data_IF_340930897231
#
_entry.id   IF_340930897231
#
_cell.length_a   1.000
_cell.length_b   1.000
_cell.length_c   1.000
_cell.angle_alpha   90.00
_cell.angle_beta   90.00
_cell.angle_gamma   90.00
#
_symmetry.space_group_name_H-M   'P 1'
#
loop_
_entity.id
_entity.type
_entity.pdbx_description
1 polymer ?
#
# COMPACT_ATOMS: atom_id res chain seq x y z
N UNK A 1 11.37 5.23 -8.22
CA UNK A 1 9.95 4.31 -8.15
C UNK A 1 9.91 3.68 -6.77
N UNK A 2 8.37 4.26 -6.43
CA UNK A 2 8.13 3.21 -5.59
C UNK A 2 6.78 1.94 -5.82
N UNK A 3 7.24 0.53 -5.83
CA UNK A 3 6.54 -0.27 -5.92
C UNK A 3 5.69 -0.54 -5.21
N UNK A 4 4.15 0.23 -5.05
CA UNK A 4 2.71 -0.15 -4.02
C UNK A 4 2.53 -1.70 -4.24
N UNK A 5 2.93 -2.02 -2.54
CA UNK A 5 2.35 -3.54 -2.43
C UNK A 5 1.09 -3.41 -1.98
N UNK A 6 0.09 -4.13 -1.79
CA UNK A 6 -1.47 -4.20 -1.20
C UNK A 6 -1.35 -4.72 0.10
N UNK A 7 -2.08 -3.55 1.05
CA UNK A 7 -2.49 -3.98 2.50
C UNK A 7 -1.27 -3.91 3.52
N UNK A 8 -0.17 -3.23 3.23
CA UNK A 8 1.42 -2.77 3.30
C UNK A 8 1.12 -1.29 4.25
N UNK A 9 -0.10 -0.85 4.35
CA UNK A 9 0.50 0.69 4.66
C UNK A 9 1.01 1.53 3.43
N UNK A 10 0.89 1.02 2.11
CA UNK A 10 1.42 1.51 0.94
C UNK A 10 0.81 3.00 0.69
N UNK A 11 -0.47 3.36 0.79
CA UNK A 11 -0.85 4.72 0.82
C UNK A 11 -0.53 5.88 1.86
N UNK A 12 0.06 5.48 2.80
CA UNK A 12 0.48 6.01 3.88
C UNK A 12 2.03 6.60 2.57
N UNK A 13 2.48 6.21 2.23
CA UNK A 13 3.97 6.12 1.45
C UNK A 13 3.69 6.79 0.43
N UNK A 14 2.56 6.22 -0.46
CA UNK A 14 2.15 7.15 -1.39
C UNK A 14 2.07 8.61 -1.54
N UNK A 15 1.31 9.03 -0.08
CA UNK A 15 0.66 10.73 0.41
C UNK A 15 2.11 11.15 0.85
N UNK A 16 3.11 10.31 1.20
CA UNK A 16 4.30 11.49 1.56
C UNK A 16 5.43 11.52 -0.14
N UNK A 17 5.24 10.45 -0.56
CA UNK A 17 5.63 10.60 -2.41
C UNK A 17 5.01 11.74 -3.05
N UNK A 18 3.46 12.28 -3.21
CA UNK A 18 2.81 12.92 -3.54
C UNK A 18 3.16 14.45 -3.19
N UNK A 19 3.14 14.52 -1.95
CA UNK A 19 3.07 15.75 -1.14
C UNK A 19 4.67 16.31 -1.50
N UNK A 20 5.99 15.37 -1.72
CA UNK A 20 7.32 15.57 -1.84
C UNK A 20 7.33 16.25 -3.34
N UNK A 21 6.48 15.24 -4.21
CA UNK A 21 6.92 15.12 -5.59
C UNK A 21 6.58 16.72 -5.94
N UNK A 22 5.40 17.34 -5.33
CA UNK A 22 4.48 18.40 -5.97
C UNK A 22 4.91 19.64 -5.22
N UNK A 23 5.82 19.30 -4.02
CA UNK A 23 6.84 20.46 -3.09
C UNK A 23 7.77 20.73 -3.91
N UNK A 24 8.56 19.67 -4.25
CA UNK A 24 9.68 20.24 -5.53
C UNK A 24 9.65 19.97 -7.02
N UNK A 25 8.65 20.30 -7.57
CA UNK A 25 7.87 20.29 -9.01
C UNK A 25 8.56 18.84 -9.89
N UNK A 26 8.43 18.03 -8.97
CA UNK A 26 8.91 16.77 -9.65
C UNK A 26 7.61 16.12 -10.72
N UNK A 27 8.03 15.33 -11.97
CA UNK A 27 6.63 14.90 -12.92
C UNK A 27 6.27 13.19 -12.41
N UNK A 28 5.19 13.35 -12.19
CA UNK A 28 4.73 11.97 -11.84
C UNK A 28 4.43 11.34 -12.66
N UNK A 29 4.81 10.12 -13.54
CA UNK A 29 3.83 9.04 -13.75
C UNK A 29 2.81 8.86 -13.33
N UNK A 30 1.20 8.71 -13.51
CA UNK A 30 0.13 8.82 -13.38
C UNK A 30 -0.78 7.85 -13.87
N UNK A 31 -1.42 6.71 -13.72
CA UNK A 31 -2.50 6.61 -14.25
C UNK A 31 -3.62 7.48 -14.94
N UNK A 32 -4.35 5.97 -15.88
CA UNK A 32 -5.59 7.05 -16.55
C UNK A 32 -6.63 6.38 -16.77
N UNK A 33 -7.83 7.06 -16.34
CA UNK A 33 -9.29 5.95 -15.99
C UNK A 33 -9.58 5.64 -14.82
N UNK A 34 -8.39 5.14 -14.22
CA UNK A 34 -8.27 4.50 -12.65
C UNK A 34 -7.23 4.51 -11.71
N UNK A 35 -7.32 4.50 -10.38
CA UNK A 35 -6.12 5.10 -9.66
C UNK A 35 -5.00 4.07 -9.40
N UNK A 36 -4.99 2.87 -10.49
CA UNK A 36 -4.01 1.90 -10.41
C UNK A 36 -3.53 2.03 -12.26
N UNK A 37 -2.25 1.12 -12.67
CA UNK A 37 -1.88 0.96 -14.03
C UNK A 37 -2.72 -0.23 -14.74
N UNK A 38 -3.97 -0.48 -14.55
CA UNK A 38 -4.19 -1.28 -15.29
C UNK A 38 -4.72 -2.94 -14.49
N UNK A 39 -4.48 -2.75 -13.00
CA UNK A 39 -4.34 -4.04 -12.02
C UNK A 39 -5.47 -4.74 -12.44
N UNK A 40 -5.07 -6.22 -12.79
CA UNK A 40 -4.22 -6.84 -12.73
C UNK A 40 -3.69 -7.26 -13.60
N UNK A 41 -3.36 -6.70 -14.99
CA UNK A 41 -2.46 -6.54 -16.01
C UNK A 41 -0.89 -6.66 -15.49
N UNK A 42 -0.36 -7.28 -16.05
CA UNK A 42 1.21 -6.91 -15.68
C UNK A 42 1.77 -5.32 -16.58
N UNK A 43 2.27 -4.27 -15.99
CA UNK A 43 2.30 -3.16 -16.08
C UNK A 43 2.83 -2.78 -17.75
N UNK A 44 2.41 -1.98 -18.27
CA UNK A 44 2.92 -1.56 -19.60
C UNK A 44 2.63 -0.08 -19.70
N UNK A 45 3.89 0.77 -20.15
CA UNK A 45 4.34 2.20 -19.93
C UNK A 45 2.86 2.88 -20.89
N UNK A 46 2.40 2.24 -21.35
CA UNK A 46 1.11 2.59 -22.25
C UNK A 46 0.00 3.17 -21.15
N UNK A 47 0.24 2.53 -20.02
CA UNK A 47 -0.80 3.14 -18.87
C UNK A 47 -1.11 4.26 -18.27
N UNK A 48 0.36 4.65 -18.41
CA UNK A 48 1.20 6.01 -17.97
C UNK A 48 0.04 6.97 -19.03
N UNK A 49 -0.61 7.94 -18.26
CA UNK A 49 -1.81 9.02 -18.48
C UNK A 49 -0.58 10.08 -19.39
N UNK A 50 -0.99 10.11 -20.83
CA UNK A 50 -0.34 10.85 -21.53
C UNK A 50 1.12 10.43 -22.39
N UNK A 51 1.15 9.24 -22.39
CA UNK A 51 2.73 8.61 -22.31
C UNK A 51 2.53 9.07 -23.90
N UNK A 52 3.75 8.93 -24.31
CA UNK A 52 4.67 9.49 -25.55
C UNK A 52 5.99 8.65 -25.11
N UNK A 53 6.25 7.99 -26.57
CA UNK A 53 7.49 7.40 -26.84
C UNK A 53 8.88 8.91 -26.64
N UNK A 54 9.66 8.11 -25.56
CA UNK A 54 10.57 8.90 -24.59
C UNK A 54 10.51 9.54 -23.15
N UNK A 55 9.23 9.79 -23.01
CA UNK A 55 8.87 10.39 -22.06
C UNK A 55 9.48 9.78 -20.83
N UNK A 56 9.97 10.91 -19.97
CA UNK A 56 10.73 10.54 -18.49
C UNK A 56 9.73 10.79 -17.32
N UNK A 57 9.92 10.50 -16.18
CA UNK A 57 9.08 10.76 -15.08
C UNK A 57 10.38 10.86 -14.01
N UNK A 58 10.06 11.50 -12.67
CA UNK A 58 10.35 11.21 -11.72
C UNK A 58 9.81 10.43 -10.48
N UNK A 59 8.78 10.16 -10.37
CA UNK A 59 8.14 9.11 -9.31
C UNK A 59 7.10 8.48 -10.16
N UNK A 60 6.96 7.43 -9.73
CA UNK A 60 5.82 6.28 -10.05
C UNK A 60 5.84 5.51 -8.84
N UNK A 61 4.61 5.87 -8.71
CA UNK A 61 4.27 5.66 -7.01
C UNK A 61 2.94 4.90 -6.92
N UNK A 62 2.15 4.64 -7.87
CA UNK A 62 0.45 3.77 -7.94
C UNK A 62 0.55 2.63 -8.01
N UNK A 63 -0.44 1.94 -7.74
CA UNK A 63 -0.39 0.79 -7.94
C UNK A 63 -0.62 -0.19 -9.25
N UNK A 64 0.16 -1.49 -9.58
CA UNK A 64 0.74 -1.99 -10.92
C UNK A 64 0.78 -3.32 -10.52
N UNK A 65 0.47 -4.31 -11.43
CA UNK A 65 1.70 -5.77 -11.35
C UNK A 65 3.60 -5.65 -11.65
N UNK A 66 3.89 -5.42 -11.22
CA UNK A 66 5.19 -4.95 -11.70
C UNK A 66 5.87 -5.62 -13.06
N UNK A 67 6.62 -4.68 -14.08
CA UNK A 67 7.25 -4.97 -15.24
C UNK A 67 8.78 -4.19 -15.22
N UNK A 68 9.54 -5.11 -15.19
CA UNK A 68 10.84 -4.00 -14.86
C UNK A 68 10.94 -3.59 -15.98
N UNK A 69 11.20 -4.25 -17.14
CA UNK A 69 11.75 -3.55 -18.77
C UNK A 69 11.09 -1.97 -18.72
N UNK A 70 9.80 -2.42 -18.74
CA UNK A 70 8.82 -1.21 -18.78
C UNK A 70 8.65 -0.09 -18.07
N UNK A 71 8.66 -0.56 -16.50
CA UNK A 71 9.19 0.73 -15.73
C UNK A 71 10.73 1.50 -15.76
N UNK A 72 11.49 0.51 -16.05
CA UNK A 72 12.64 0.92 -16.42
C UNK A 72 13.01 1.91 -17.65
N UNK A 73 12.24 1.66 -18.61
CA UNK A 73 12.56 2.72 -19.85
C UNK A 73 11.20 4.38 -19.46
N UNK A 74 10.85 4.14 -18.58
CA UNK A 74 10.22 5.54 -18.06
C UNK A 74 10.99 6.40 -17.02
N UNK A 75 11.96 6.12 -16.74
CA UNK A 75 12.91 6.74 -15.63
C UNK A 75 14.53 6.95 -15.49
N UNK A 76 15.30 7.66 -15.19
CA UNK A 76 16.45 7.58 -15.39
C UNK A 76 17.43 6.68 -14.39
N UNK A 77 18.72 6.13 -15.06
CA UNK A 77 18.84 5.17 -15.14
C UNK A 77 19.74 5.06 -13.55
N UNK A 78 19.89 6.23 -12.96
CA UNK A 78 20.27 6.43 -11.41
C UNK A 78 18.99 6.27 -10.03
N UNK A 79 17.93 5.95 -10.92
CA UNK A 79 16.64 6.06 -10.19
C UNK A 79 16.80 4.81 -9.25
N UNK A 80 16.07 5.60 -7.70
CA UNK A 80 15.94 4.78 -6.46
C UNK A 80 14.69 4.20 -6.36
N UNK A 81 14.62 2.86 -6.48
CA UNK A 81 13.50 1.67 -6.24
C UNK A 81 13.39 1.25 -5.09
N UNK A 82 12.18 1.70 -4.52
CA UNK A 82 11.94 0.44 -3.38
C UNK A 82 10.65 0.64 -3.01
N UNK A 83 10.45 -0.54 -2.17
CA UNK A 83 8.80 -1.41 -2.10
C UNK A 83 8.84 -1.31 -0.39
N UNK A 84 7.63 -1.67 -0.13
CA UNK A 84 7.42 -2.27 1.13
C UNK A 84 6.72 -3.93 1.55
N UNK A 85 6.91 -4.21 2.21
CA UNK A 85 6.36 -5.65 2.11
C UNK A 85 5.87 -5.81 4.06
N UNK A 86 4.88 -6.65 4.24
CA UNK A 86 4.62 -6.64 5.52
C UNK A 86 3.92 -8.77 5.41
N UNK A 87 4.11 -8.93 7.03
CA UNK A 87 3.57 -10.45 7.26
C UNK A 87 2.49 -10.69 6.60
N UNK A 88 2.61 -11.65 5.59
CA UNK A 88 1.50 -12.17 4.95
C UNK A 88 0.47 -12.80 5.07
N UNK A 89 0.81 -13.45 6.81
CA UNK A 89 -0.93 -13.43 7.62
C UNK A 89 -2.11 -12.45 7.47
N UNK A 90 -1.18 -11.07 8.18
CA UNK A 90 -2.03 -9.66 8.26
C UNK A 90 -2.20 -8.97 6.61
N UNK A 91 -1.00 -9.54 5.69
CA UNK A 91 -1.60 -8.96 4.48
C UNK A 91 -3.15 -10.23 3.93
N UNK A 92 -3.02 -11.03 4.14
CA UNK A 92 -3.92 -12.35 3.51
C UNK A 92 -4.85 -11.90 4.36
N UNK A 93 -5.92 -12.02 6.02
CA UNK A 93 -6.14 -11.50 6.46
C UNK A 93 -6.94 -9.87 6.32
N UNK A 94 -6.34 -9.36 6.15
CA UNK A 94 -6.63 -7.59 5.27
C UNK A 94 -6.95 -7.79 4.12
N UNK A 95 -6.26 -8.64 3.20
CA UNK A 95 -7.11 -8.84 1.79
C UNK A 95 -8.40 -9.77 1.26
N UNK A 96 -8.47 -10.60 2.14
CA UNK A 96 -9.44 -11.74 2.65
C UNK A 96 -11.18 -10.92 2.85
N UNK A 97 -10.82 -10.29 3.89
CA UNK A 97 -12.22 -8.90 4.24
C UNK A 97 -12.30 -7.95 3.32
N UNK A 98 -11.24 -7.08 3.09
CA UNK A 98 -11.64 -6.08 1.54
C UNK A 98 -11.99 -6.18 0.57
N UNK A 99 -11.57 -7.66 -0.16
CA UNK A 99 -11.81 -8.37 -1.49
C UNK A 99 -12.83 -9.15 -1.21
N UNK A 100 -12.99 -9.96 -0.47
CA UNK A 100 -14.15 -11.18 -0.40
C UNK A 100 -15.48 -11.04 -1.43
N UNK A 101 -16.29 -10.02 -1.13
CA UNK A 101 -17.56 -9.36 -1.84
C UNK A 101 -17.15 -9.25 -3.41
N UNK A 102 -15.80 -9.22 -4.01
CA UNK A 102 -15.85 -9.33 -5.34
C UNK A 102 -14.84 -10.75 -5.42
N UNK A 103 -14.58 -11.75 -5.32
CA UNK A 103 -14.15 -13.22 -5.23
C UNK A 103 -14.78 -14.01 -4.89
N UNK A 104 -15.68 -14.00 -6.12
CA UNK A 104 -16.37 -15.61 -6.28
C UNK A 104 -15.91 -16.42 -5.38
N UNK A 105 -15.38 -17.29 -5.26
CA UNK A 105 -14.54 -18.52 -5.12
C UNK A 105 -15.32 -18.54 -3.03
N UNK A 106 -15.12 -16.63 -2.18
CA UNK A 106 -15.20 -16.45 -0.74
C UNK A 106 -16.60 -16.96 -0.66
N UNK A 107 -17.71 -16.83 -1.53
CA UNK A 107 -19.20 -16.69 -1.38
C UNK A 107 -19.59 -18.18 -1.30
N UNK A 108 -19.10 -19.34 -1.71
CA UNK A 108 -18.98 -20.44 -1.07
C UNK A 108 -18.64 -21.18 0.32
N UNK A 109 -17.85 -19.70 0.68
CA UNK A 109 -17.66 -20.18 1.86
C UNK A 109 -18.61 -20.19 2.75
N UNK A 110 -19.54 -21.12 3.45
CA UNK A 110 -20.79 -20.82 4.49
C UNK A 110 -21.00 -20.38 5.82
N UNK A 111 -19.70 -20.73 6.89
CA UNK A 111 -19.16 -20.48 7.70
C UNK A 111 -19.31 -19.24 7.97
N UNK A 112 -20.00 -18.84 9.13
CA UNK A 112 -20.01 -17.78 9.89
C UNK A 112 -18.07 -16.94 9.74
N UNK A 113 -17.32 -17.20 10.36
CA UNK A 113 -15.62 -17.55 10.02
C UNK A 113 -15.07 -17.98 8.61
N UNK A 114 -15.46 -16.97 7.79
CA UNK A 114 -15.14 -17.33 5.98
C UNK A 114 -13.65 -17.42 6.44
N UNK A 115 -12.80 -16.63 6.76
CA UNK A 115 -11.47 -16.57 6.98
C UNK A 115 -10.80 -17.86 7.61
N UNK A 116 -11.64 -18.41 8.47
CA UNK A 116 -11.19 -19.28 9.48
C UNK A 116 -11.54 -20.49 8.44
N UNK A 117 -12.32 -20.58 7.84
CA UNK A 117 -12.69 -21.78 7.05
C UNK A 117 -12.07 -21.70 6.10
N UNK A 118 -11.59 -20.64 5.21
CA UNK A 118 -10.70 -20.78 4.35
C UNK A 118 -9.31 -21.32 4.57
N UNK A 119 -9.02 -20.93 5.73
CA UNK A 119 -7.34 -21.54 6.54
C UNK A 119 -7.27 -22.86 6.93
N UNK A 120 -8.10 -22.99 7.23
CA UNK A 120 -8.47 -24.65 7.66
C UNK A 120 -8.47 -25.48 6.55
N UNK A 121 -9.04 -25.20 5.51
CA UNK A 121 -9.43 -25.86 3.72
C UNK A 121 -8.93 -25.20 2.48
N UNK A 122 -7.60 -24.35 2.71
CA UNK A 122 -7.36 -23.60 1.57
C UNK A 122 -7.40 -24.51 0.01
N UNK A 123 -7.26 -25.76 0.05
CA UNK A 123 -7.44 -26.25 -1.27
C UNK A 123 -8.83 -26.80 -2.17
N UNK A 124 -9.50 -26.55 -0.90
CA UNK A 124 -10.56 -26.50 -1.18
C UNK A 124 -11.58 -25.45 -1.93
N UNK A 125 -11.44 -23.90 -1.41
CA UNK A 125 -11.42 -22.90 -1.39
C UNK A 125 -11.11 -22.19 -2.79
N UNK A 126 -9.44 -22.58 -3.16
CA UNK A 126 -8.89 -21.52 -4.05
C UNK A 126 -9.15 -22.95 -5.43
N UNK A 127 -8.69 -21.79 -6.69
CA UNK A 127 -8.40 -21.81 -7.76
C UNK A 127 -8.19 -21.26 -8.41
N UNK A 128 -6.87 -20.85 -8.69
CA UNK A 128 -6.12 -20.25 -9.34
C UNK A 128 -6.54 -19.81 -10.78
N UNK A 129 -7.64 -19.90 -11.40
CA UNK A 129 -8.13 -19.92 -12.43
C UNK A 129 -9.72 -18.80 -11.92
N UNK A 130 -9.72 -19.01 -10.77
CA UNK A 130 -10.46 -18.13 -10.13
C UNK A 130 -10.83 -16.61 -10.50
N UNK A 131 -11.71 -15.90 -10.87
CA UNK A 131 -12.07 -14.32 -11.06
C UNK A 131 -11.24 -13.68 -9.79
N UNK A 132 -10.63 -13.11 -9.93
CA UNK A 132 -9.50 -12.07 -8.86
C UNK A 132 -9.11 -13.55 -7.82
N UNK A 133 -9.16 -14.58 -7.91
CA UNK A 133 -7.83 -15.11 -6.92
C UNK A 133 -6.44 -15.00 -6.87
N UNK A 134 -6.06 -14.34 -7.14
CA UNK A 134 -4.34 -13.30 -7.02
C UNK A 134 -4.70 -12.46 -5.81
N UNK A 135 -5.68 -12.24 -5.26
CA UNK A 135 -5.69 -11.70 -4.06
C UNK A 135 -5.78 -12.57 -2.95
N UNK A 136 -6.06 -14.03 -3.04
CA UNK A 136 -6.02 -14.70 -2.09
C UNK A 136 -4.68 -15.51 -2.02
N UNK A 137 -3.57 -15.32 -2.34
CA UNK A 137 -2.55 -16.37 -2.43
C UNK A 137 -1.01 -15.65 -2.89
N UNK A 138 -0.46 -15.73 -2.18
CA UNK A 138 1.21 -13.98 -2.26
C UNK A 138 1.21 -13.44 -2.89
N UNK A 139 0.25 -12.36 -2.36
CA UNK A 139 -0.23 -11.06 -3.01
C UNK A 139 0.72 -10.13 -3.22
N UNK A 140 1.99 -10.38 -2.17
CA UNK A 140 2.88 -9.69 -2.93
C UNK A 140 3.80 -10.10 -4.04
N UNK A 141 4.38 -10.88 -4.06
CA UNK A 141 4.89 -12.02 -5.06
C UNK A 141 4.45 -11.59 -6.16
N UNK A 142 2.67 -11.32 -6.50
CA UNK A 142 2.36 -11.05 -7.33
C UNK A 142 2.24 -9.34 -8.31
N UNK A 143 2.04 -8.71 -6.74
CA UNK A 143 2.40 -7.12 -7.24
C UNK A 143 3.88 -7.33 -7.75
N UNK A 144 4.97 -7.53 -7.07
CA UNK A 144 6.19 -7.89 -7.76
C UNK A 144 5.93 -8.60 -9.22
N UNK A 145 5.20 -8.90 -9.86
CA UNK A 145 5.29 -9.34 -11.25
C UNK A 145 5.46 -10.89 -11.44
N UNK A 146 5.72 -11.28 -10.32
CA UNK A 146 5.56 -12.90 -10.28
C UNK A 146 4.72 -13.79 -10.44
N UNK A 147 4.38 -15.43 -10.57
CA UNK A 147 3.56 -15.98 -10.41
C UNK A 147 3.19 -16.44 -9.06
N UNK A 148 2.30 -16.01 -8.47
CA UNK A 148 1.71 -16.26 -6.91
C UNK A 148 0.99 -17.34 -6.79
N UNK A 149 1.15 -18.87 -7.88
CA UNK A 149 0.75 -20.28 -7.38
C UNK A 149 1.85 -20.76 -7.24
N UNK A 150 3.22 -20.34 -7.16
CA UNK A 150 4.26 -21.49 -6.91
C UNK A 150 4.46 -21.62 -5.75
N UNK A 151 5.17 -23.11 -5.68
CA UNK A 151 5.12 -23.33 -3.73
C UNK A 151 6.64 -22.88 -3.45
N UNK A 152 6.27 -22.72 -2.24
CA UNK A 152 8.18 -21.69 -1.71
C UNK A 152 9.19 -22.62 -2.23
N UNK A 153 9.55 -23.87 -1.99
CA UNK A 153 10.40 -24.70 -2.72
C UNK A 153 10.42 -24.89 -4.27
N UNK A 154 9.72 -24.01 -5.02
CA UNK A 154 10.16 -23.58 -6.72
C UNK A 154 11.85 -22.72 -6.68
N UNK A 155 12.71 -23.46 -7.39
CA UNK A 155 14.14 -22.58 -7.75
C UNK A 155 13.45 -21.10 -8.86
N UNK A 156 12.34 -21.15 -8.92
CA UNK A 156 12.41 -19.86 -9.42
C UNK A 156 11.68 -18.74 -8.25
N UNK A 157 11.13 -19.12 -7.60
CA UNK A 157 11.24 -18.36 -6.06
C UNK A 157 12.45 -17.37 -5.92
N UNK A 158 13.93 -18.40 -5.25
CA UNK A 158 14.88 -18.14 -4.76
C UNK A 158 15.36 -17.12 -6.21
N UNK A 159 15.36 -17.30 -7.18
CA UNK A 159 15.99 -16.80 -8.54
C UNK A 159 15.15 -14.94 -8.48
N UNK A 160 13.95 -15.04 -8.22
CA UNK A 160 13.01 -14.02 -8.33
C UNK A 160 13.25 -13.14 -6.80
N UNK A 161 13.41 -13.81 -5.72
CA UNK A 161 14.03 -12.80 -4.83
C UNK A 161 15.48 -12.49 -4.89
N UNK A 162 16.09 -12.86 -5.26
CA UNK A 162 17.36 -12.52 -5.81
C UNK A 162 17.27 -11.02 -6.71
N UNK A 163 16.50 -11.29 -7.95
CA UNK A 163 16.20 -10.25 -8.69
C UNK A 163 15.46 -8.85 -7.90
N UNK A 164 14.56 -9.05 -7.20
CA UNK A 164 14.44 -8.49 -6.43
C UNK A 164 15.20 -7.80 -5.13
N UNK A 165 16.24 -8.22 -4.74
CA UNK A 165 17.38 -7.75 -3.96
C UNK A 165 18.35 -7.01 -4.84
N UNK A 166 18.49 -7.44 -5.85
CA UNK A 166 19.88 -6.49 -7.02
C UNK A 166 18.46 -5.23 -7.34
N UNK A 167 17.50 -5.43 -7.79
CA UNK A 167 17.05 -4.31 -8.09
C UNK A 167 16.25 -3.07 -7.25
N UNK A 168 15.61 -3.39 -5.78
CA UNK A 168 15.14 -3.05 -5.04
C UNK A 168 16.48 -2.21 -3.99
N UNK A 169 17.07 -1.27 -4.35
CA UNK A 169 18.07 -0.56 -3.27
C UNK A 169 17.31 -0.70 -1.53
N UNK A 170 15.46 -0.58 -1.61
CA UNK A 170 15.13 -0.37 0.27
C UNK A 170 13.86 -1.68 -0.06
N UNK A 171 13.72 -2.85 0.58
CA UNK A 171 12.26 -2.90 0.63
C UNK A 171 12.28 -2.85 2.06
N UNK A 172 11.12 -1.97 2.40
CA UNK A 172 10.54 -1.85 3.62
C UNK A 172 9.39 -2.95 4.21
N UNK A 173 9.62 -2.68 5.58
CA UNK A 173 8.47 -3.53 6.54
C UNK A 173 7.43 -2.74 7.19
N UNK A 174 6.48 -3.27 6.91
CA UNK A 174 5.06 -2.13 7.24
C UNK A 174 5.45 -2.45 9.05
N UNK A 175 5.98 -3.64 9.46
CA UNK A 175 5.54 -3.51 11.23
C UNK A 175 6.85 -2.69 11.50
N UNK A 176 8.10 -2.19 10.65
CA UNK A 176 9.08 -1.60 11.08
C UNK A 176 8.94 -0.32 10.59
N UNK A 177 7.80 0.20 10.05
CA UNK A 177 7.21 1.45 9.08
C UNK A 177 8.30 2.68 9.37
N UNK A 178 8.47 2.91 10.53
CA UNK A 178 9.53 4.02 10.78
C UNK A 178 10.68 4.10 10.54
N UNK A 179 11.21 2.88 11.38
CA UNK A 179 12.80 2.84 10.49
C UNK A 179 13.17 2.32 9.48
N UNK A 180 11.94 2.00 8.58
CA UNK A 180 12.20 1.88 7.20
C UNK A 180 12.03 3.40 6.33
N UNK A 181 11.30 4.37 6.99
CA UNK A 181 11.29 5.85 6.79
C UNK A 181 12.57 6.38 6.95
N UNK A 182 12.83 6.37 7.78
CA UNK A 182 14.26 6.83 8.47
C UNK A 182 15.60 6.56 7.19
N UNK A 183 15.44 5.19 7.75
CA UNK A 183 16.53 4.85 5.80
C UNK A 183 16.21 5.26 4.50
N UNK A 184 14.54 5.05 4.43
CA UNK A 184 14.31 5.92 2.94
C UNK A 184 15.07 7.15 2.71
N UNK A 185 14.31 8.30 4.13
CA UNK A 185 15.30 9.45 3.96
C UNK A 185 16.67 9.77 4.05
N UNK A 186 17.26 9.03 4.50
CA UNK A 186 18.96 9.14 4.68
C UNK A 186 19.19 8.39 3.24
N UNK A 187 18.69 7.09 2.62
CA UNK A 187 19.04 6.92 1.23
C UNK A 187 18.44 8.27 -0.04
N UNK A 188 17.66 8.85 0.16
CA UNK A 188 17.17 10.11 -0.67
C UNK A 188 17.86 11.66 -0.22
N UNK A 189 18.82 11.54 0.80
CA UNK A 189 18.71 12.76 1.72
C UNK A 189 17.76 13.89 1.69
N UNK A 190 16.66 13.00 1.65
CA UNK A 190 15.69 13.90 2.43
C UNK A 190 15.42 14.82 4.00
N UNK A 191 14.49 15.45 4.29
CA UNK A 191 14.31 16.26 5.47
C UNK A 191 13.55 15.54 6.50
N UNK A 192 13.65 15.75 7.65
CA UNK A 192 12.63 14.58 8.54
C UNK A 192 10.92 15.10 8.02
N UNK A 193 11.05 16.52 7.84
CA UNK A 193 9.61 17.32 7.56
C UNK A 193 9.15 16.74 6.40
N UNK A 194 9.88 16.40 4.91
CA UNK A 194 9.63 15.51 4.01
C UNK A 194 8.78 13.79 4.46
N UNK A 195 9.16 13.65 5.38
CA UNK A 195 8.75 12.39 5.70
C UNK A 195 7.07 12.27 6.73
N UNK A 196 6.97 13.30 7.01
CA UNK A 196 5.90 13.47 8.09
C UNK A 196 4.26 13.00 7.69
N UNK A 197 3.70 12.29 8.35
CA UNK A 197 2.40 11.24 7.35
C UNK A 197 1.41 11.09 9.14
N UNK A 198 0.19 11.20 8.44
CA UNK A 198 -1.00 10.58 8.76
C UNK A 198 -0.89 9.17 8.36
N UNK A 199 -1.61 8.01 9.17
CA UNK A 199 -1.48 6.92 9.38
C UNK A 199 -3.25 6.56 7.87
N UNK A 200 -2.70 6.01 6.78
CA UNK A 200 -3.98 6.03 6.04
C UNK A 200 -4.84 4.80 5.69
N UNK A 201 -6.04 5.10 5.43
CA UNK A 201 -6.37 3.74 5.68
C UNK A 201 -6.91 2.80 6.46
N UNK A 202 -6.96 2.97 8.08
CA UNK A 202 -6.84 2.52 8.89
C UNK A 202 -8.71 1.44 8.87
N UNK A 203 -8.56 0.60 9.42
CA UNK A 203 -9.34 -0.43 9.77
C UNK A 203 -9.90 -0.14 11.08
N UNK A 204 -11.82 0.28 11.32
CA UNK A 204 -12.10 -0.28 12.03
C UNK A 204 -11.84 -1.27 13.18
N UNK A 205 -11.17 -1.20 14.54
CA UNK A 205 -10.46 -2.44 15.12
C UNK A 205 -11.81 -3.63 15.52
N UNK A 206 -12.87 -3.05 15.27
CA UNK A 206 -13.60 -4.34 15.35
C UNK A 206 -13.99 -5.16 14.36
N UNK A 207 -13.44 -4.54 12.97
CA UNK A 207 -13.28 -4.72 11.61
C UNK A 207 -12.00 -6.07 11.42
N UNK A 208 -11.42 -5.83 12.45
CA UNK A 208 -9.95 -6.17 12.32
C UNK A 208 -9.99 -8.02 13.01
N UNK A 209 -9.82 -9.25 12.18
CA UNK A 209 -10.00 -10.33 12.85
C UNK A 209 -8.23 -10.52 13.36
N UNK A 210 -8.84 -10.59 14.43
CA UNK A 210 -7.49 -11.01 15.72
C UNK A 210 -7.33 -12.69 15.56
N UNK A 211 -6.18 -12.99 14.27
CA UNK A 211 -5.63 -13.86 13.89
C UNK A 211 -5.38 -14.47 15.43
N UNK A 212 -5.84 -15.77 15.73
CA UNK A 212 -4.54 -16.96 16.43
C UNK A 212 -3.11 -17.01 16.16
N UNK A 213 -2.85 -17.61 16.91
CA UNK A 213 -1.33 -17.98 16.37
C UNK A 213 -0.86 -19.00 15.86
N UNK A 214 -2.47 -20.24 15.87
CA UNK A 214 -2.63 -21.60 14.78
C UNK A 214 -3.38 -20.80 13.38
N UNK A 215 -3.93 -20.04 13.71
CA UNK A 215 -4.65 -19.13 12.27
C UNK A 215 -3.52 -18.38 11.66
N UNK A 216 -2.60 -17.38 12.11
CA UNK A 216 -1.53 -17.00 11.45
C UNK A 216 -0.53 -17.59 10.77
N UNK A 217 -0.31 -19.64 11.37
CA UNK A 217 0.42 -20.15 10.73
C UNK A 217 -0.02 -20.65 10.13
N UNK A 218 -1.02 -21.16 9.49
CA UNK A 218 -1.56 -21.59 8.55
C UNK A 218 -1.90 -20.67 7.77
N UNK A 219 -2.19 -19.30 7.71
CA UNK A 219 -1.90 -18.34 6.63
C UNK A 219 -0.40 -17.62 5.91
N UNK A 220 0.53 -18.36 6.99
CA UNK A 220 1.81 -17.78 6.55
C UNK A 220 1.99 -19.41 5.52
N UNK A 221 1.53 -20.46 5.87
CA UNK A 221 1.87 -21.69 5.51
C UNK A 221 1.51 -21.58 4.06
N UNK A 222 -0.27 -21.24 3.69
CA UNK A 222 -0.37 -20.91 2.85
C UNK A 222 0.14 -20.09 1.42
N UNK A 223 0.59 -18.68 2.13
CA UNK A 223 0.96 -17.68 1.44
C UNK A 223 2.94 -17.98 2.08
N UNK A 224 3.05 -19.18 1.67
CA UNK A 224 4.80 -19.61 1.92
C UNK A 224 5.25 -19.05 1.13
N UNK A 225 5.45 -18.02 -0.43
CA UNK A 225 6.21 -17.89 -1.25
C UNK A 225 6.22 -16.24 -0.46
N UNK A 226 5.21 -15.70 -0.28
CA UNK A 226 5.33 -14.61 0.77
C UNK A 226 5.87 -14.60 2.25
N UNK A 227 6.21 -15.50 2.54
CA UNK A 227 7.09 -15.75 3.98
C UNK A 227 8.25 -15.88 3.60
N UNK A 228 8.68 -17.07 2.78
CA UNK A 228 9.64 -16.77 2.31
C UNK A 228 10.46 -15.46 1.78
N UNK A 229 9.84 -14.64 0.95
CA UNK A 229 10.18 -13.22 0.83
C UNK A 229 10.02 -12.16 2.06
N UNK A 230 8.97 -12.61 2.67
CA UNK A 230 8.96 -11.48 4.42
C UNK A 230 10.60 -11.97 4.62
N UNK A 231 10.72 -12.99 5.56
CA UNK A 231 11.97 -13.39 6.16
C UNK A 231 12.95 -12.80 5.63
N UNK A 232 13.46 -13.04 4.32
CA UNK A 232 14.74 -12.37 3.46
C UNK A 232 14.57 -11.16 3.88
N UNK A 233 13.95 -10.23 3.11
CA UNK A 233 13.78 -9.13 3.22
C UNK A 233 13.52 -8.03 4.78
N UNK A 234 12.93 -9.04 5.65
CA UNK A 234 13.34 -8.09 6.98
C UNK A 234 14.26 -8.48 7.66
N UNK A 235 15.54 -9.68 7.29
CA UNK A 235 16.86 -9.77 7.74
C UNK A 235 17.36 -8.77 6.90
N UNK A 236 17.31 -8.33 5.79
CA UNK A 236 17.89 -7.54 4.86
C UNK A 236 18.03 -5.64 5.75
N UNK A 237 16.50 -5.75 6.14
CA UNK A 237 16.18 -4.37 6.91
C UNK A 237 17.15 -4.10 8.20
N UNK A 238 17.08 -5.21 8.58
CA UNK A 238 17.84 -4.99 10.15
C UNK A 238 19.47 -4.52 10.05
N UNK A 239 19.90 -5.47 8.84
CA UNK A 239 21.07 -5.96 8.38
C UNK A 239 21.44 -3.96 7.80
N UNK A 240 20.79 -3.22 7.09
CA UNK A 240 20.55 -1.83 7.00
C UNK A 240 20.50 -1.07 8.25
N UNK A 241 19.62 -1.08 8.79
CA UNK A 241 19.32 -0.77 10.39
C UNK A 241 20.45 -0.47 11.46
N UNK A 242 21.02 -1.57 11.53
CA UNK A 242 22.45 -2.17 11.61
C UNK A 242 23.69 -1.56 11.03
N UNK A 243 23.79 -1.09 10.03
CA UNK A 243 24.41 -0.46 9.33
C UNK A 243 24.20 1.56 9.71
N UNK A 244 23.24 1.53 9.56
CA UNK A 244 22.85 3.57 10.33
C UNK A 244 22.98 3.78 11.39
N UNK A 245 23.17 1.88 12.00
CA UNK A 245 23.67 2.39 13.55
C UNK A 245 22.37 2.80 14.85
N UNK A 246 22.08 1.70 15.69
CA UNK A 246 20.72 1.26 16.47
C UNK A 246 20.71 2.73 17.10
N UNK A 247 21.56 2.94 17.90
CA UNK A 247 21.69 4.53 18.49
C UNK A 247 20.94 5.86 17.89
N UNK A 248 21.46 5.59 16.98
CA UNK A 248 21.19 7.14 15.88
C UNK A 248 19.65 6.42 15.16
N UNK A 249 19.31 5.50 14.67
CA UNK A 249 17.91 5.10 14.17
C UNK A 249 16.94 5.52 15.40
N UNK A 250 17.30 4.51 16.35
CA UNK A 250 16.03 5.24 18.25
C UNK A 250 15.96 6.38 18.08
N UNK A 251 16.79 7.27 18.04
CA UNK A 251 17.08 8.85 17.79
C UNK A 251 15.91 9.52 16.62
N UNK A 252 16.27 9.58 15.84
CA UNK A 252 15.64 9.61 14.38
C UNK A 252 14.56 9.15 14.20
N UNK A 253 13.97 7.96 14.92
CA UNK A 253 12.53 7.54 15.11
C UNK A 253 12.07 8.26 15.90
N UNK A 254 12.33 8.30 17.47
CA UNK A 254 11.90 9.06 18.58
C UNK A 254 11.73 10.89 18.31
N UNK A 255 12.41 11.23 16.91
CA UNK A 255 12.18 12.39 16.39
C UNK A 255 11.17 12.40 15.59
N UNK A 256 11.05 11.73 14.87
CA UNK A 256 9.98 11.85 13.79
C UNK A 256 8.55 11.22 14.55
N UNK A 257 8.30 10.48 15.63
CA UNK A 257 7.00 10.37 16.15
C UNK A 257 6.67 11.79 16.74
N UNK A 258 7.75 12.43 17.44
CA UNK A 258 7.39 13.72 18.08
C UNK A 258 6.70 14.65 17.00
N UNK A 259 7.87 14.58 15.93
CA UNK A 259 7.01 15.47 15.11
C UNK A 259 5.68 15.20 14.02
N UNK A 260 5.11 14.34 13.94
CA UNK A 260 4.13 13.22 13.50
C UNK A 260 2.96 13.82 14.59
N UNK A 261 2.97 13.48 15.81
CA UNK A 261 1.98 14.25 17.19
C UNK A 261 1.80 15.86 16.86
N UNK A 262 3.18 16.55 16.97
CA UNK A 262 3.04 17.93 16.95
C UNK A 262 2.24 18.54 15.30
N UNK A 263 2.29 17.71 14.24
CA UNK A 263 1.32 17.58 13.47
C UNK A 263 0.37 16.96 13.47
N UNK A 264 -0.47 15.91 13.70
CA UNK A 264 -1.38 15.66 14.31
C UNK A 264 -2.59 16.49 15.23
N UNK A 265 -1.44 17.08 16.26
CA UNK A 265 -2.11 18.17 17.02
C UNK A 265 -2.92 19.49 16.60
N UNK A 266 -1.91 19.63 15.66
CA UNK A 266 -2.41 20.63 14.61
C UNK A 266 -3.60 20.28 13.34
N UNK A 267 -3.20 19.76 12.81
CA UNK A 267 -4.44 19.19 11.81
C UNK A 267 -5.51 18.57 11.69
N UNK A 268 -5.45 17.73 12.62
CA UNK A 268 -6.32 16.85 13.22
C UNK A 268 -7.58 16.77 14.58
N UNK A 269 -8.82 17.21 13.75
CA UNK A 269 -10.22 16.99 15.20
C UNK A 269 -10.25 16.26 16.29
N UNK A 270 -9.86 16.27 17.60
CA UNK A 270 -9.93 15.21 18.46
C UNK A 270 -8.71 14.08 18.35
N UNK A 271 -7.54 14.55 17.34
CA UNK A 271 -6.50 13.72 17.20
C UNK A 271 -6.50 12.47 16.48
N UNK A 272 -7.51 12.20 16.23
CA UNK A 272 -7.60 10.81 16.18
C UNK A 272 -8.44 10.53 14.84
N UNK A 273 -8.57 9.31 14.27
CA UNK A 273 -9.47 8.77 12.94
C UNK A 273 -10.85 8.59 13.17
N UNK A 274 -11.51 9.08 12.81
CA UNK A 274 -13.45 8.74 13.34
C UNK A 274 -13.77 7.85 11.38
N UNK A 275 -14.89 7.50 12.05
CA UNK A 275 -15.53 6.48 11.64
C UNK A 275 -15.98 7.39 10.19
N UNK A 276 -16.51 6.47 9.21
CA UNK A 276 -16.76 7.18 7.82
C UNK A 276 -17.69 8.14 8.12
N UNK A 277 -18.88 7.73 8.50
CA UNK A 277 -19.81 8.60 8.80
C UNK A 277 -19.90 9.97 9.31
N UNK A 278 -19.19 9.88 10.40
CA UNK A 278 -18.36 10.86 11.16
C UNK A 278 -17.91 12.27 10.52
N UNK A 279 -17.27 11.52 9.13
CA UNK A 279 -16.05 12.44 8.47
C UNK A 279 -16.95 13.67 8.15
N UNK A 280 -17.06 15.03 8.11
CA UNK A 280 -17.65 16.00 8.32
C UNK A 280 -17.25 16.66 6.48
N UNK A 281 -16.05 16.67 6.26
CA UNK A 281 -15.72 17.05 4.69
C UNK A 281 -15.94 16.12 3.11
N UNK A 282 -16.86 15.92 2.69
CA UNK A 282 -17.04 15.02 1.87
C UNK A 282 -16.20 14.57 0.69
N UNK A 283 -15.23 15.28 0.60
CA UNK A 283 -13.93 15.80 -0.56
C UNK A 283 -12.48 14.95 0.64
N UNK A 284 -13.08 14.17 1.76
CA UNK A 284 -11.74 13.85 2.49
C UNK A 284 -11.97 12.25 2.94
N UNK A 285 -13.15 11.47 2.48
CA UNK A 285 -14.13 10.40 2.76
C UNK A 285 -13.01 9.22 2.02
N UNK A 286 -12.10 8.70 3.10
CA UNK A 286 -11.75 7.10 2.36
C UNK A 286 -12.53 6.85 1.00
N UNK A 287 -12.11 5.51 0.36
CA UNK A 287 -12.79 4.64 -0.10
C UNK A 287 -13.28 3.65 0.65
N UNK A 288 -14.35 3.07 0.72
CA UNK A 288 -14.86 2.39 1.25
C UNK A 288 -15.03 0.52 0.06
N UNK A 289 -14.48 -0.59 0.94
CA UNK A 289 -14.80 -1.88 0.20
C UNK A 289 -16.37 -1.99 0.32
N UNK A 290 -16.59 -2.74 -0.93
CA UNK A 290 -18.09 -3.02 -1.48
C UNK A 290 -18.51 -3.86 0.25
N UNK A 291 -19.85 -4.06 0.45
CA UNK A 291 -20.60 -4.44 1.63
C UNK A 291 -19.87 -4.11 2.72
N UNK A 292 -19.03 -3.04 3.39
CA UNK A 292 -18.39 -2.56 4.42
C UNK A 292 -18.08 -1.50 4.61
N UNK A 293 -18.30 -0.27 5.71
CA UNK A 293 -17.61 1.20 5.37
C UNK A 293 -16.69 1.37 7.04
N UNK A 294 -15.78 -0.15 6.64
CA UNK A 294 -14.76 -0.29 8.00
C UNK A 294 -13.53 0.74 7.89
N UNK A 295 -12.88 1.32 6.62
CA UNK A 295 -12.09 2.39 6.59
C UNK A 295 -12.59 3.87 7.35
N UNK A 296 -11.62 3.92 8.26
CA UNK A 296 -11.48 5.52 9.06
C UNK A 296 -10.93 6.57 8.37
N UNK A 297 -11.35 7.72 8.62
CA UNK A 297 -10.96 8.74 7.96
C UNK A 297 -10.47 10.06 8.89
N UNK A 298 -10.11 11.10 8.86
CA UNK A 298 -9.87 12.21 9.65
C UNK A 298 -10.61 13.30 9.29
N UNK A 299 -10.95 13.81 10.56
CA UNK A 299 -11.60 15.71 10.37
C UNK A 299 -10.35 16.65 10.42
N UNK A 300 -10.63 17.16 9.47
CA UNK A 300 -9.43 18.68 9.42
C UNK A 300 -9.98 19.63 10.66
N UNK A 301 -8.81 20.35 11.41
CA UNK A 301 -9.39 21.13 12.53
C UNK A 301 -9.60 22.10 12.02
N UNK A 302 -10.42 23.39 12.26
CA UNK A 302 -10.80 24.50 11.41
C UNK A 302 -9.95 25.73 11.98
N UNK A 303 -9.81 25.85 12.76
CA UNK A 303 -8.89 26.86 13.50
C UNK A 303 -7.38 26.27 13.06
N UNK A 304 -6.74 26.15 11.88
CA UNK A 304 -5.27 25.80 11.82
C UNK A 304 -5.14 27.22 11.14
N UNK A 305 -3.83 27.67 11.51
CA UNK A 305 -2.77 28.47 11.35
C UNK A 305 -2.42 28.61 9.47
N UNK A 306 -2.19 29.35 8.94
CA UNK A 306 -2.70 29.67 7.29
C UNK A 306 -1.29 29.20 6.89
N UNK A 307 -0.32 29.10 7.78
CA UNK A 307 0.93 28.18 7.15
C UNK A 307 0.99 27.04 6.81
N UNK A 308 -0.15 26.21 8.09
CA UNK A 308 0.03 24.87 7.74
C UNK A 308 -1.34 24.20 7.47
N UNK A 309 -2.15 24.97 6.83
CA UNK A 309 -3.47 24.62 6.32
C UNK A 309 -3.27 23.68 5.06
N UNK A 310 -2.92 24.52 3.91
CA UNK A 310 -2.17 23.45 3.07
C UNK A 310 -1.81 22.13 3.17
N UNK A 311 -0.88 21.69 4.06
CA UNK A 311 -0.13 20.99 4.43
C UNK A 311 -0.97 19.93 5.11
N UNK A 312 -1.58 20.33 5.77
CA UNK A 312 -2.47 19.28 6.93
C UNK A 312 -3.60 18.80 5.67
N UNK A 313 -4.12 19.75 4.44
CA UNK A 313 -4.97 19.11 3.79
C UNK A 313 -4.39 18.22 3.49
N UNK A 314 -3.39 18.45 2.51
CA UNK A 314 -2.51 17.53 1.71
C UNK A 314 -2.00 16.14 2.55
N UNK A 315 -2.04 16.51 3.59
CA UNK A 315 -1.54 14.97 4.49
C UNK A 315 -2.93 14.26 4.93
N UNK A 316 -3.90 14.79 5.37
CA UNK A 316 -5.25 14.50 5.41
C UNK A 316 -6.01 13.73 4.68
N UNK A 317 -5.89 13.83 2.88
CA UNK A 317 -6.50 14.02 1.55
C UNK A 317 -6.71 12.25 1.44
N UNK A 318 -7.32 11.35 0.93
CA UNK A 318 -6.76 9.84 0.38
C UNK A 318 -6.56 9.96 -0.75
N UNK A 319 -6.03 8.53 -0.72
CA UNK A 319 -5.60 8.45 -2.68
C UNK A 319 -6.41 8.95 -3.28
N UNK A 320 -7.23 8.83 -3.68
CA UNK A 320 -8.28 8.92 -4.81
C UNK A 320 -8.19 10.64 -5.39
N UNK A 321 -8.51 11.04 -4.09
CA UNK A 321 -8.90 12.64 -3.82
C UNK A 321 -7.78 13.17 -4.58
N UNK A 322 -6.47 12.80 -3.62
CA UNK A 322 -5.32 13.12 -4.31
C UNK A 322 -4.73 13.01 -5.74
N UNK A 323 -5.05 11.86 -6.42
CA UNK A 323 -4.91 11.95 -7.60
C UNK A 323 -5.90 12.79 -8.58
N UNK A 324 -7.11 13.04 -8.04
CA UNK A 324 -7.89 13.90 -8.97
C UNK A 324 -7.46 15.67 -8.82
N UNK A 325 -6.33 15.29 -7.77
CA UNK A 325 -6.35 17.29 -7.66
C UNK A 325 -4.80 17.02 -7.94
N UNK A 326 -4.22 16.00 -8.50
CA UNK A 326 -2.63 15.97 -9.48
C UNK A 326 -3.65 15.37 -10.96
N UNK A 327 -4.91 15.63 -11.33
CA UNK A 327 -5.30 15.69 -12.33
C UNK A 327 -5.79 14.47 -13.52
N UNK A 328 -5.46 13.24 -12.33
CA UNK A 328 -5.75 11.90 -12.91
C UNK A 328 -7.36 12.01 -13.29
N UNK A 329 -7.79 11.52 -14.15
CA UNK A 329 -8.94 11.06 -14.61
C UNK A 329 -9.69 9.76 -13.95
N UNK A 330 -10.58 9.39 -13.20
CA UNK A 330 -10.63 8.41 -12.72
C UNK A 330 -11.94 8.07 -12.95
N UNK A 331 -12.14 7.89 -13.64
CA UNK A 331 -14.01 7.83 -14.53
C UNK A 331 -14.46 6.36 -14.09
N UNK A 332 -13.16 5.45 -13.81
CA UNK A 332 -13.60 3.59 -13.91
C UNK A 332 -13.70 4.06 -12.74
N UNK A 333 -12.85 4.37 -11.86
CA UNK A 333 -13.11 4.40 -10.43
C UNK A 333 -14.21 4.77 -9.27
N UNK A 334 -14.71 6.15 -10.50
CA UNK A 334 -16.05 7.02 -10.05
C UNK A 334 -17.14 6.31 -10.24
N UNK A 335 -17.53 5.61 -11.47
CA UNK A 335 -18.61 4.63 -12.11
C UNK A 335 -18.73 3.46 -11.03
N UNK A 336 -17.50 2.44 -10.56
CA UNK A 336 -17.43 1.38 -10.13
C UNK A 336 -18.18 2.16 -8.61
N UNK A 337 -17.77 3.08 -8.05
CA UNK A 337 -18.08 4.03 -6.78
C UNK A 337 -19.75 3.90 -6.91
N UNK A 338 -20.27 4.32 -7.87
CA UNK A 338 -21.90 4.69 -8.17
C UNK A 338 -22.36 3.33 -8.45
N UNK A 339 -21.86 2.31 -9.12
CA UNK A 339 -22.60 1.22 -9.17
C UNK A 339 -22.40 0.59 -7.80
N UNK A 340 -21.71 0.59 -6.60
CA UNK A 340 -21.42 -0.12 -5.56
C UNK A 340 -22.36 0.50 -4.77
N UNK A 341 -22.70 1.79 -5.33
CA UNK A 341 -23.87 2.49 -4.21
C UNK A 341 -25.31 2.04 -4.66
N UNK A 342 -25.62 2.20 -5.84
CA UNK A 342 -26.64 1.43 -6.13
C UNK A 342 -27.06 0.14 -5.54
N UNK A 343 -25.95 -0.94 -5.80
CA UNK A 343 -26.12 -2.23 -5.50
C UNK A 343 -25.99 -1.84 -3.60
N UNK A 344 -25.85 -1.08 -2.89
CA UNK A 344 -26.37 -1.43 -1.62
C UNK A 344 -27.75 -0.91 -1.16
N UNK A 345 -28.84 -0.41 -2.24
CA UNK A 345 -30.45 -0.35 -1.88
C UNK A 345 -30.71 -1.45 -2.07
#
# INVERSE_FOLDING_TARGET
MFLKTHKTASSTVLNILLRYGEKNGLKFALPNGRNDFSYPATFMRMFVKNYRPGACFNIICNHMRFNAPEVEALLPSDTFFFTILRDPALVFESSFHYYKSVIPLTWRIHGKDKLTDFLNDPQIHFDSNGFNSFYLKNLHFFDLGFDNTLEPEDPLVDSAIRAIAERFQLVMIAEHFEESLILLKDALCWQMDDLLFFVMNTRRPTSVSQLTPELRTKAREWNGVDWKLYRYFNATLWAKVNAYGRKRMEKEVKKLRQRNSKMAAICISGGMAVEYQDIRDLSMRPWQPVGESSILGYNMRSNIEQQYRVLCRKMLTPEIQYLTDLGVNLWMTRLWGWFKTILRL
#
